data_IF_018372278899
#
_entry.id   IF_018372278899
#
_cell.length_a   1.000
_cell.length_b   1.000
_cell.length_c   1.000
_cell.angle_alpha   90.00
_cell.angle_beta   90.00
_cell.angle_gamma   90.00
#
_symmetry.space_group_name_H-M   'P 1'
#
loop_
_entity.id
_entity.type
_entity.pdbx_description
1 polymer ?
#
# COMPACT_ATOMS: atom_id res chain seq x y z
N UNK A 1 -11.33 14.69 -17.19
CA UNK A 1 -10.99 15.01 -16.31
C UNK A 1 -10.12 14.74 -14.95
N UNK A 2 -8.85 14.59 -15.14
CA UNK A 2 -8.05 14.02 -14.50
C UNK A 2 -7.10 14.66 -13.94
N UNK A 3 -7.81 16.29 -13.11
CA UNK A 3 -6.93 16.85 -12.80
C UNK A 3 -6.85 17.21 -11.58
N UNK A 4 -8.01 15.83 -10.34
CA UNK A 4 -8.28 16.11 -8.99
C UNK A 4 -7.08 15.09 -8.27
N UNK A 5 -6.54 14.08 -9.18
CA UNK A 5 -5.57 13.18 -8.52
C UNK A 5 -3.69 13.53 -8.64
N UNK A 6 -3.85 14.42 -9.65
CA UNK A 6 -2.18 14.42 -9.90
C UNK A 6 -1.88 15.61 -8.84
N UNK A 7 -2.33 16.68 -8.23
CA UNK A 7 -2.06 17.50 -7.13
C UNK A 7 -1.82 17.62 -5.90
N UNK A 8 -2.39 16.21 -5.54
CA UNK A 8 -1.80 15.58 -3.90
C UNK A 8 -0.97 14.40 -3.81
N UNK A 9 -0.24 14.32 -5.24
CA UNK A 9 0.89 13.41 -5.06
C UNK A 9 2.21 13.97 -5.24
N UNK A 10 2.62 15.49 -4.50
CA UNK A 10 3.41 15.82 -4.39
C UNK A 10 3.87 15.98 -3.12
N UNK A 11 3.37 15.57 -1.88
CA UNK A 11 3.13 15.48 -0.47
C UNK A 11 3.24 13.95 -0.38
N UNK A 12 2.87 12.90 -1.35
CA UNK A 12 2.74 11.17 0.03
C UNK A 12 3.25 10.68 -1.01
N UNK A 13 4.46 9.97 0.23
CA UNK A 13 5.51 9.94 0.24
C UNK A 13 4.77 8.32 0.36
N UNK A 14 3.67 7.72 0.52
CA UNK A 14 3.39 6.33 0.61
C UNK A 14 2.19 5.90 -0.12
N UNK A 15 2.23 5.57 -0.95
CA UNK A 15 0.76 4.50 -2.44
C UNK A 15 0.68 3.05 -1.56
N UNK A 16 -0.86 3.50 -1.51
CA UNK A 16 -1.18 2.49 -0.83
C UNK A 16 -2.28 1.91 -2.09
N UNK A 17 -2.05 0.39 -2.62
CA UNK A 17 -2.70 -0.49 -3.50
C UNK A 17 -3.48 -1.15 -2.77
N UNK A 18 -4.83 -1.63 -2.99
CA UNK A 18 -5.81 -2.65 -2.80
C UNK A 18 -6.06 -3.26 -4.02
N UNK A 19 -6.17 -4.63 -3.38
CA UNK A 19 -6.31 -5.47 -4.35
C UNK A 19 -7.52 -6.62 -3.63
N UNK A 20 -8.06 -7.27 -4.52
CA UNK A 20 -9.91 -7.89 -3.64
C UNK A 20 -9.15 -9.63 -3.64
N UNK A 21 -8.83 -10.13 -3.01
CA UNK A 21 -8.67 -11.45 -2.74
C UNK A 21 -9.24 -12.67 -3.76
N UNK A 22 -10.32 -12.00 -4.33
CA UNK A 22 -11.32 -13.07 -5.39
C UNK A 22 -11.06 -12.23 -6.93
N UNK A 23 -10.39 -11.41 -6.77
CA UNK A 23 -10.01 -10.71 -8.27
C UNK A 23 -8.94 -11.31 -8.76
N UNK A 24 -8.90 -11.39 -9.73
CA UNK A 24 -7.58 -12.64 -10.94
C UNK A 24 -6.88 -11.93 -12.10
N UNK A 25 -7.37 -10.50 -12.08
CA UNK A 25 -6.91 -9.14 -13.05
C UNK A 25 -6.34 -8.22 -12.17
N UNK A 26 -4.97 -7.86 -11.98
CA UNK A 26 -4.84 -6.56 -12.11
C UNK A 26 -4.54 -5.62 -12.71
N UNK A 27 -5.15 -4.69 -12.70
CA UNK A 27 -5.68 -3.36 -13.28
C UNK A 27 -4.31 -2.40 -13.06
N UNK A 28 -3.14 -2.60 -12.96
CA UNK A 28 -2.10 -1.68 -12.26
C UNK A 28 -1.92 -1.08 -13.46
N UNK A 29 -1.67 0.29 -14.26
CA UNK A 29 -1.48 0.80 -15.07
C UNK A 29 0.18 0.55 -15.01
N UNK A 30 0.73 0.01 -16.55
CA UNK A 30 2.29 0.30 -16.71
C UNK A 30 3.13 1.38 -16.14
N UNK A 31 4.07 1.01 -15.31
CA UNK A 31 4.83 1.98 -14.49
C UNK A 31 4.07 2.88 -13.53
N UNK A 32 3.53 2.37 -12.85
CA UNK A 32 2.80 3.49 -11.70
C UNK A 32 3.85 3.14 -10.56
N UNK A 33 4.49 1.44 -10.37
CA UNK A 33 5.44 1.66 -9.28
C UNK A 33 6.92 2.21 -10.00
N UNK A 34 7.17 2.43 -11.12
CA UNK A 34 8.24 3.53 -11.44
C UNK A 34 7.64 4.98 -11.71
N UNK A 35 6.72 5.90 -11.14
CA UNK A 35 6.43 6.83 -10.83
C UNK A 35 6.36 7.37 -9.54
N UNK A 36 8.59 7.74 -9.28
CA UNK A 36 9.10 8.27 -8.10
C UNK A 36 9.72 7.35 -7.12
N UNK A 37 11.30 7.17 -7.58
CA UNK A 37 12.37 6.72 -7.18
C UNK A 37 12.40 6.47 -5.16
N UNK A 38 11.35 7.20 -5.05
CA UNK A 38 11.03 7.61 -3.46
C UNK A 38 10.02 7.53 -2.98
N UNK A 39 8.91 6.61 -3.60
CA UNK A 39 8.04 6.54 -2.87
C UNK A 39 7.48 5.34 -2.31
N UNK A 40 7.54 5.28 -0.94
CA UNK A 40 7.10 3.53 -0.52
C UNK A 40 5.83 3.02 -1.13
N UNK A 41 5.44 1.98 -2.02
CA UNK A 41 4.61 1.08 -1.99
C UNK A 41 4.42 0.02 -0.82
N UNK A 42 3.14 0.10 -0.57
CA UNK A 42 2.21 -0.87 0.37
C UNK A 42 1.14 -1.45 -0.32
N UNK A 43 1.08 -3.14 -0.81
CA UNK A 43 0.29 -3.23 -1.41
C UNK A 43 -1.00 -3.96 0.33
N UNK A 44 -2.13 -4.24 -0.30
CA UNK A 44 -3.13 -4.96 0.35
C UNK A 44 -4.55 -5.43 0.01
N UNK A 45 -4.37 -6.49 0.58
CA UNK A 45 -5.26 -7.37 -0.14
C UNK A 45 -6.28 -7.71 0.65
N UNK A 46 -7.95 -6.88 0.14
CA UNK A 46 -9.14 -6.82 0.67
C UNK A 46 -9.68 -8.23 0.66
N UNK A 47 -10.90 -8.12 0.90
CA UNK A 47 -12.04 -9.14 1.10
C UNK A 47 -11.80 -10.59 0.93
N UNK A 48 -10.57 -10.29 2.32
CA UNK A 48 -10.49 -11.95 2.53
C UNK A 48 -11.13 -12.83 3.07
N UNK A 49 -12.64 -12.33 3.56
CA UNK A 49 -13.25 -12.89 4.52
C UNK A 49 -14.19 -13.68 2.94
N UNK A 50 -14.43 -13.41 1.74
CA UNK A 50 -14.80 -14.19 0.96
C UNK A 50 -14.64 -15.59 0.43
N UNK A 51 -15.23 -16.50 0.27
CA UNK A 51 -15.87 -17.51 0.11
C UNK A 51 -14.60 -18.27 -0.72
N UNK A 52 -14.67 -17.38 -1.96
CA UNK A 52 -13.88 -17.48 -3.30
C UNK A 52 -12.28 -16.65 -3.45
N UNK A 53 -12.12 -16.51 -1.89
CA UNK A 53 -10.95 -15.68 -1.72
C UNK A 53 -9.63 -16.49 -1.80
N UNK A 54 -8.68 -16.03 -2.81
CA UNK A 54 -7.59 -16.71 -3.35
C UNK A 54 -6.27 -15.68 -2.60
N UNK A 55 -6.25 -15.41 -1.28
CA UNK A 55 -5.12 -14.68 -0.60
C UNK A 55 -3.60 -15.24 -1.55
N UNK A 56 -3.33 -16.39 -1.74
CA UNK A 56 -2.05 -16.88 -2.06
C UNK A 56 -1.67 -16.57 -3.22
N UNK A 57 -2.35 -16.92 -4.00
CA UNK A 57 -2.48 -16.48 -5.94
C UNK A 57 -2.37 -14.44 -5.57
N UNK A 58 -3.07 -13.91 -5.14
CA UNK A 58 -3.11 -12.81 -5.23
C UNK A 58 -1.91 -11.96 -4.53
N UNK A 59 -1.32 -12.31 -2.97
CA UNK A 59 0.00 -12.18 -2.95
C UNK A 59 1.18 -12.47 -3.75
N UNK A 60 0.98 -13.59 -4.34
CA UNK A 60 1.87 -14.12 -5.25
C UNK A 60 1.67 -12.62 -7.00
N UNK A 61 0.43 -12.66 -7.35
CA UNK A 61 0.27 -12.04 -8.24
C UNK A 61 1.12 -10.15 -7.98
N UNK A 62 0.64 -9.89 -6.69
CA UNK A 62 1.10 -8.49 -6.64
C UNK A 62 2.72 -8.39 -6.28
N UNK A 63 3.69 -9.60 -5.90
CA UNK A 63 4.67 -9.50 -5.79
C UNK A 63 5.63 -10.32 -7.50
N UNK A 64 4.58 -10.51 -8.26
CA UNK A 64 4.79 -10.61 -9.81
C UNK A 64 5.09 -9.38 -10.43
N UNK A 65 3.95 -8.40 -9.81
CA UNK A 65 4.01 -6.83 -9.97
C UNK A 65 5.36 -5.91 -9.66
N UNK A 66 5.48 -6.54 -8.23
CA UNK A 66 6.44 -5.79 -8.33
C UNK A 66 6.57 -5.13 -6.54
N UNK A 67 5.35 -5.09 -5.91
CA UNK A 67 5.34 -4.91 -4.59
C UNK A 67 6.40 -5.49 -3.73
N UNK A 68 6.89 -5.35 -2.70
CA UNK A 68 7.79 -6.30 -1.85
C UNK A 68 6.74 -5.99 -0.68
N UNK A 69 7.44 -7.05 0.35
CA UNK A 69 6.72 -7.01 2.08
C UNK A 69 6.61 -5.66 2.59
N UNK A 70 5.87 -5.15 3.89
CA UNK A 70 4.49 -5.78 4.30
C UNK A 70 3.62 -5.91 3.09
N UNK A 71 2.84 -7.36 2.61
CA UNK A 71 1.44 -7.49 2.31
C UNK A 71 0.30 -7.31 3.54
N UNK A 72 -0.57 -6.52 3.39
CA UNK A 72 -1.38 -6.80 4.22
C UNK A 72 -2.57 -7.44 4.07
N UNK A 73 -3.14 -8.00 4.83
CA UNK A 73 -4.47 -8.76 4.26
C UNK A 73 -5.50 -7.92 5.37
N UNK A 74 -6.92 -7.49 4.45
CA UNK A 74 -7.96 -7.04 5.24
C UNK A 74 -9.01 -7.63 4.93
N UNK A 75 -9.57 -8.37 5.90
CA UNK A 75 -10.91 -8.71 6.26
C UNK A 75 -11.81 -7.69 7.16
N UNK A 76 -13.07 -7.50 5.93
CA UNK A 76 -13.91 -6.36 6.49
C UNK A 76 -15.04 -6.52 7.66
N UNK A 77 -14.78 -7.62 7.93
CA UNK A 77 -15.20 -8.15 9.42
C UNK A 77 -14.73 -8.38 10.66
N UNK A 78 -13.03 -8.41 10.35
CA UNK A 78 -12.22 -8.21 11.30
C UNK A 78 -11.39 -6.86 11.10
N UNK A 79 -11.97 -5.97 12.51
CA UNK A 79 -10.96 -5.09 12.67
C UNK A 79 -9.71 -4.60 13.17
N UNK A 80 -9.03 -6.21 13.37
CA UNK A 80 -7.74 -6.08 13.52
C UNK A 80 -7.13 -6.04 12.46
N UNK A 81 -7.61 -7.02 11.94
CA UNK A 81 -7.03 -6.67 10.05
C UNK A 81 -6.39 -5.46 10.09
N UNK A 82 -7.26 -4.50 10.15
CA UNK A 82 -7.43 -3.09 9.48
C UNK A 82 -6.30 -2.19 10.79
N UNK A 83 -6.34 -2.60 12.00
CA UNK A 83 -5.43 -1.97 13.35
C UNK A 83 -4.39 -2.19 12.90
N UNK A 84 -3.81 -3.39 12.39
CA UNK A 84 -2.32 -3.88 11.70
C UNK A 84 -1.38 -2.70 10.42
N UNK A 85 -2.34 -2.35 9.85
CA UNK A 85 -2.16 -1.18 8.54
C UNK A 85 -1.82 0.07 9.32
N UNK A 86 -3.01 0.10 10.21
CA UNK A 86 -3.14 1.86 10.76
C UNK A 86 -1.35 1.92 11.54
N UNK A 87 -1.32 0.59 12.56
CA UNK A 87 -0.25 0.79 13.59
C UNK A 87 1.31 0.86 12.23
N UNK A 88 1.26 0.50 11.98
CA UNK A 88 1.94 0.42 10.62
C UNK A 88 2.19 1.66 9.82
N UNK A 89 1.36 2.17 9.59
CA UNK A 89 1.71 3.86 9.22
C UNK A 89 1.54 4.52 9.92
N UNK A 90 1.13 4.60 11.14
CA UNK A 90 1.64 5.05 12.18
C UNK A 90 3.19 5.43 12.28
N UNK A 91 3.59 3.94 12.79
CA UNK A 91 4.79 4.42 12.59
C UNK A 91 6.16 4.59 11.96
N UNK A 92 5.11 4.51 10.47
CA UNK A 92 5.97 5.03 9.52
C UNK A 92 5.79 6.69 9.46
N UNK A 93 4.80 7.27 9.97
CA UNK A 93 4.93 8.54 10.06
C UNK A 93 5.86 9.17 11.14
N UNK A 94 5.64 8.43 12.50
CA UNK A 94 7.08 8.70 13.44
C UNK A 94 8.74 8.48 12.94
N UNK A 95 8.39 8.10 11.89
CA UNK A 95 10.10 7.61 11.54
C UNK A 95 10.48 8.84 10.41
N UNK A 96 8.94 9.56 9.71
CA UNK A 96 9.72 10.64 8.86
C UNK A 96 10.06 11.76 9.48
N UNK A 97 8.81 12.14 11.18
CA UNK A 97 9.09 13.31 12.06
C UNK A 97 10.86 13.35 12.36
N UNK A 98 10.71 11.81 12.81
CA UNK A 98 12.38 12.01 13.61
C UNK A 98 13.68 12.26 12.26
N UNK A 99 13.43 11.85 11.88
CA UNK A 99 14.24 11.80 10.24
C UNK A 99 14.91 13.59 10.13
N UNK A 100 13.61 14.31 9.89
CA UNK A 100 13.32 15.67 9.87
C UNK A 100 14.78 16.38 10.64
N UNK A 101 14.14 16.23 11.73
CA UNK A 101 14.58 16.58 13.47
C UNK A 101 16.25 16.97 13.15
N UNK A 102 16.71 15.39 12.97
CA UNK A 102 18.54 15.33 12.51
C UNK A 102 19.15 16.14 11.67
N UNK A 103 18.24 16.91 11.02
CA UNK A 103 19.18 17.54 10.02
C UNK A 103 19.16 19.43 10.29
N UNK A 104 18.91 19.58 11.39
CA UNK A 104 18.72 21.21 11.87
C UNK A 104 19.78 21.47 12.79
N UNK A 105 21.10 20.44 13.19
CA UNK A 105 22.04 20.54 14.35
C UNK A 105 23.46 20.39 13.33
N UNK A 106 23.71 20.75 12.68
CA UNK A 106 25.33 20.85 12.21
C UNK A 106 25.27 22.67 12.17
#
# INVERSE_FOLDING_TARGET
>A
MYHALITTLQDVDTLIYVHAANDKESRLPAGLLDVGTRKRHIAVISKTDMPDADIAATRQLLCEIGFREPIFELNGHDPQSVRQLVDYLAALSEQEEEAGEKTYHS
#
